data_IF_306851549953
#
_entry.id   IF_306851549953
#
_cell.length_a   1.000
_cell.length_b   1.000
_cell.length_c   1.000
_cell.angle_alpha   90.00
_cell.angle_beta   90.00
_cell.angle_gamma   90.00
#
_symmetry.space_group_name_H-M   'P 1'
#
loop_
_entity.id
_entity.type
_entity.pdbx_description
1 polymer ?
#
# COMPACT_ATOMS: atom_id res chain seq x y z
N UNK A 1 -0.22 0.39 -30.37
CA UNK A 1 0.39 -1.13 -30.21
C UNK A 1 -0.20 -2.26 -30.44
N UNK A 2 0.17 -3.15 -30.51
CA UNK A 2 -0.32 -4.40 -31.06
C UNK A 2 -1.30 -5.14 -29.75
N UNK A 3 -2.48 -5.56 -30.45
CA UNK A 3 -3.71 -6.62 -29.22
C UNK A 3 -2.90 -7.15 -28.58
N UNK A 4 -2.53 -8.20 -29.15
CA UNK A 4 -1.83 -9.03 -27.94
C UNK A 4 -0.67 -8.48 -27.52
N UNK A 5 0.23 -7.41 -27.50
CA UNK A 5 0.68 -7.47 -26.91
C UNK A 5 0.53 -6.30 -25.62
N UNK A 6 -0.57 -5.63 -26.48
CA UNK A 6 -1.54 -4.64 -25.39
C UNK A 6 -1.89 -5.61 -23.55
N UNK A 7 -2.74 -6.62 -24.52
CA UNK A 7 -3.48 -7.49 -23.45
C UNK A 7 -2.45 -8.12 -22.57
N UNK A 8 -0.91 -8.95 -23.20
CA UNK A 8 -0.37 -10.05 -22.72
C UNK A 8 0.65 -8.77 -21.27
N UNK A 9 0.79 -7.83 -21.35
CA UNK A 9 0.91 -6.45 -20.54
C UNK A 9 0.15 -6.37 -19.39
N UNK A 10 -0.86 -6.73 -20.04
CA UNK A 10 -2.09 -6.10 -18.60
C UNK A 10 -2.79 -7.73 -18.25
N UNK A 11 -2.62 -8.39 -18.17
CA UNK A 11 -3.10 -9.91 -17.58
C UNK A 11 -2.52 -10.84 -17.37
N UNK A 12 -2.83 -11.90 -17.02
CA UNK A 12 -1.83 -12.98 -16.69
C UNK A 12 -1.60 -14.22 -17.60
N UNK A 13 -2.15 -13.96 -18.62
CA UNK A 13 -2.23 -14.60 -19.57
C UNK A 13 -0.76 -14.52 -20.80
N UNK A 14 0.21 -15.64 -21.22
CA UNK A 14 0.87 -15.83 -21.89
C UNK A 14 0.31 -15.10 -23.39
N UNK A 15 1.17 -14.26 -24.16
CA UNK A 15 0.95 -13.76 -26.28
C UNK A 15 -0.02 -15.43 -26.52
N UNK A 16 1.10 -16.46 -26.38
CA UNK A 16 0.34 -17.74 -27.16
C UNK A 16 -1.21 -18.08 -26.88
N UNK A 17 -1.77 -17.95 -25.52
CA UNK A 17 -3.15 -18.23 -24.80
C UNK A 17 -3.96 -17.04 -25.65
N UNK A 18 -3.47 -15.58 -25.17
CA UNK A 18 -3.99 -14.50 -25.26
C UNK A 18 -4.22 -14.64 -27.20
N UNK A 19 -3.71 -15.51 -27.91
CA UNK A 19 -3.79 -15.58 -29.34
C UNK A 19 -5.17 -16.27 -30.10
N UNK A 20 -5.33 -17.42 -29.05
CA UNK A 20 -6.11 -17.80 -29.31
C UNK A 20 -7.62 -17.62 -29.11
N UNK A 21 -7.56 -16.71 -27.56
CA UNK A 21 -8.41 -16.06 -27.59
C UNK A 21 -9.35 -15.16 -27.73
N UNK A 22 -8.64 -14.54 -28.82
CA UNK A 22 -8.77 -13.35 -29.58
C UNK A 22 -9.56 -14.40 -31.21
N UNK A 23 -8.63 -15.29 -31.17
CA UNK A 23 -9.33 -15.90 -32.47
C UNK A 23 -10.42 -16.46 -31.96
N UNK A 24 -10.39 -17.11 -31.20
CA UNK A 24 -11.96 -17.42 -30.78
C UNK A 24 -12.98 -16.63 -30.44
N UNK A 25 -12.89 -15.22 -30.63
CA UNK A 25 -13.27 -13.96 -30.77
C UNK A 25 -14.23 -13.87 -29.00
N UNK A 26 -12.62 -13.73 -28.22
CA UNK A 26 -13.25 -13.71 -26.77
C UNK A 26 -13.10 -12.18 -26.39
N UNK A 27 -12.81 -11.66 -27.46
CA UNK A 27 -11.89 -9.93 -27.42
C UNK A 27 -12.28 -9.17 -28.15
N UNK A 28 -12.95 -8.33 -27.43
CA UNK A 28 -13.82 -6.80 -28.08
C UNK A 28 -12.99 -5.66 -28.19
N UNK A 29 -12.63 -4.96 -29.49
CA UNK A 29 -12.53 -3.70 -28.91
C UNK A 29 -13.34 -2.73 -29.12
N UNK A 30 -13.84 -1.48 -29.06
CA UNK A 30 -15.13 -0.71 -28.84
C UNK A 30 -16.32 -1.41 -29.05
N UNK A 31 -16.61 -2.43 -28.84
CA UNK A 31 -17.62 -3.30 -28.73
C UNK A 31 -17.99 -4.26 -29.71
N UNK A 32 -17.15 -4.27 -30.90
CA UNK A 32 -16.52 -5.09 -31.77
C UNK A 32 -15.86 -6.17 -31.69
N UNK A 33 -15.95 -7.77 -31.73
CA UNK A 33 -15.22 -8.46 -31.92
C UNK A 33 -13.90 -8.63 -32.68
N UNK A 34 -12.89 -8.92 -32.31
CA UNK A 34 -11.57 -8.88 -32.92
C UNK A 34 -11.23 -10.20 -33.02
N UNK A 35 -10.44 -10.91 -34.47
CA UNK A 35 -9.95 -11.96 -34.50
C UNK A 35 -8.45 -12.07 -35.18
N UNK A 36 -8.17 -10.65 -34.95
CA UNK A 36 -6.64 -10.46 -35.59
C UNK A 36 -5.75 -9.66 -34.02
N UNK A 37 -4.44 -10.85 -34.00
CA UNK A 37 -4.17 -10.30 -32.49
C UNK A 37 -3.17 -9.06 -32.94
N UNK A 38 -2.83 -9.24 -34.32
CA UNK A 38 -1.87 -8.24 -34.56
C UNK A 38 -2.83 -6.64 -34.90
N UNK A 39 -3.88 -6.57 -34.82
CA UNK A 39 -4.61 -5.57 -35.29
C UNK A 39 -4.02 -4.17 -33.82
N UNK A 40 -3.71 -3.36 -34.14
CA UNK A 40 -3.06 -1.80 -33.79
C UNK A 40 -4.18 -1.50 -32.78
N UNK A 41 -3.85 -1.13 -31.52
CA UNK A 41 -4.60 -0.96 -30.56
C UNK A 41 -3.98 0.56 -29.88
N UNK A 42 -4.40 1.68 -29.18
CA UNK A 42 -4.46 2.81 -28.50
C UNK A 42 -4.73 2.59 -27.14
N UNK A 43 -4.28 2.38 -26.66
CA UNK A 43 -5.02 2.46 -24.76
C UNK A 43 -5.77 3.81 -24.28
N UNK A 44 -5.38 4.68 -24.88
CA UNK A 44 -6.27 6.00 -24.64
C UNK A 44 -7.51 6.07 -25.30
N UNK A 45 -7.55 5.74 -27.03
CA UNK A 45 -8.63 6.11 -27.26
C UNK A 45 -9.47 5.05 -27.56
N UNK A 46 -9.39 3.53 -27.26
CA UNK A 46 -9.98 2.28 -27.52
C UNK A 46 -10.28 1.68 -26.27
N UNK A 47 -11.47 1.43 -26.03
CA UNK A 47 -12.02 0.43 -25.05
C UNK A 47 -11.99 -0.86 -25.56
N UNK A 48 -10.90 -1.76 -24.41
CA UNK A 48 -10.29 -3.52 -25.33
C UNK A 48 -10.98 -4.59 -23.81
N UNK A 49 -11.71 -4.99 -24.36
CA UNK A 49 -12.62 -6.05 -23.64
C UNK A 49 -12.11 -7.59 -23.55
N UNK A 50 -11.55 -8.32 -22.90
CA UNK A 50 -11.55 -9.77 -22.82
C UNK A 50 -12.36 -10.72 -21.49
N UNK A 51 -13.07 -11.49 -22.56
CA UNK A 51 -14.22 -12.32 -22.00
C UNK A 51 -15.39 -11.19 -21.30
N UNK A 52 -15.27 -10.45 -22.46
CA UNK A 52 -16.47 -8.91 -21.76
C UNK A 52 -16.14 -7.98 -20.30
N UNK A 53 -14.89 -8.63 -20.07
CA UNK A 53 -14.39 -7.66 -19.19
C UNK A 53 -13.40 -6.55 -19.53
N UNK A 54 -13.90 -4.99 -19.65
CA UNK A 54 -12.77 -4.11 -19.55
C UNK A 54 -11.37 -4.10 -18.98
N UNK A 55 -10.16 -3.81 -20.05
CA UNK A 55 -9.07 -4.06 -19.82
C UNK A 55 -8.31 -2.93 -19.62
N UNK A 56 -8.44 -2.29 -18.37
CA UNK A 56 -7.68 -0.84 -18.40
C UNK A 56 -6.18 -0.49 -19.46
N UNK A 57 -6.43 0.89 -19.03
CA UNK A 57 -5.63 0.88 -20.64
C UNK A 57 -3.97 1.57 -19.80
N UNK A 58 -4.28 2.06 -18.64
CA UNK A 58 -3.06 2.75 -18.00
C UNK A 58 -1.72 1.40 -18.26
N UNK A 59 -0.40 1.91 -18.50
CA UNK A 59 0.32 1.13 -18.55
C UNK A 59 1.35 0.56 -17.46
N UNK A 60 1.02 0.86 -16.61
CA UNK A 60 1.38 0.07 -14.77
C UNK A 60 -0.05 0.06 -14.03
N UNK A 61 0.19 -0.83 -13.41
CA UNK A 61 -0.80 -0.88 -12.25
C UNK A 61 -0.57 -0.86 -11.01
N UNK A 62 -1.06 -0.01 -10.14
CA UNK A 62 -0.71 0.55 -8.19
C UNK A 62 -1.51 -0.15 -7.85
N UNK A 63 -1.53 -1.09 -6.68
CA UNK A 63 -2.68 -1.48 -6.17
C UNK A 63 -2.47 -1.77 -4.53
N UNK A 64 -2.93 -1.08 -4.03
CA UNK A 64 -2.23 -0.55 -2.43
C UNK A 64 -3.11 -1.54 -1.52
N UNK A 65 -2.23 -2.44 -1.04
CA UNK A 65 -2.90 -3.59 0.62
C UNK A 65 -3.16 -2.90 1.30
N UNK A 66 -4.13 -3.92 2.24
CA UNK A 66 -4.20 -3.55 3.58
C UNK A 66 -3.67 -5.15 3.91
N UNK A 67 -2.40 -5.45 3.95
CA UNK A 67 -1.90 -6.45 4.25
C UNK A 67 -2.55 -7.35 5.52
N UNK A 68 -2.53 -8.65 5.86
CA UNK A 68 -3.50 -9.26 7.32
C UNK A 68 -1.98 -10.11 7.36
N UNK A 69 -2.22 -10.52 8.52
CA UNK A 69 -0.91 -11.66 9.05
C UNK A 69 -1.59 -12.54 8.65
N UNK A 70 -0.33 -13.51 8.28
CA UNK A 70 -0.44 -15.24 7.67
C UNK A 70 -0.01 -15.24 6.29
N UNK A 71 0.38 -14.18 5.55
CA UNK A 71 0.70 -14.04 4.31
C UNK A 71 1.85 -13.06 3.95
N UNK A 72 2.69 -13.96 3.20
CA UNK A 72 4.05 -13.41 2.60
C UNK A 72 4.28 -12.65 1.74
N UNK A 73 5.01 -11.35 1.78
CA UNK A 73 5.14 -10.15 0.71
C UNK A 73 6.21 -11.09 -0.48
N UNK A 74 6.00 -12.24 -0.91
CA UNK A 74 7.20 -12.82 -2.12
C UNK A 74 5.66 -13.24 -2.50
N UNK A 75 6.40 -13.41 -4.59
CA UNK A 75 5.19 -14.28 -5.27
C UNK A 75 5.64 -15.54 -5.33
N UNK A 76 6.72 -16.08 -4.68
CA UNK A 76 7.10 -17.78 -5.15
C UNK A 76 8.12 -18.16 -3.71
N UNK A 77 7.48 -18.02 -2.69
CA UNK A 77 7.83 -18.71 -1.94
C UNK A 77 6.54 -20.25 -1.45
N UNK A 78 7.30 -21.39 -1.99
CA UNK A 78 6.78 -22.53 -1.70
C UNK A 78 5.77 -22.96 -0.11
N UNK A 79 4.81 -23.23 -0.55
CA UNK A 79 4.18 -24.00 1.12
C UNK A 79 3.32 -22.61 1.71
N UNK A 80 3.69 -21.30 1.17
CA UNK A 80 3.03 -20.30 1.71
C UNK A 80 2.02 -18.98 1.05
N UNK A 81 1.37 -18.94 1.69
CA UNK A 81 0.11 -17.75 1.42
C UNK A 81 0.93 -16.61 1.19
N UNK A 82 0.96 -16.30 -0.82
CA UNK A 82 1.41 -15.31 -0.82
C UNK A 82 0.22 -13.76 -1.00
N UNK A 83 0.88 -12.51 -0.82
CA UNK A 83 -0.43 -11.69 -1.30
C UNK A 83 -0.50 -11.43 -2.29
N UNK A 84 0.12 -11.93 -3.25
CA UNK A 84 -0.41 -12.03 -4.44
C UNK A 84 -2.19 -12.93 -4.88
N UNK A 85 -2.22 -13.37 -4.00
CA UNK A 85 -3.91 -14.25 -3.34
C UNK A 85 -4.78 -13.49 -3.36
N UNK A 86 -4.68 -12.16 -2.48
CA UNK A 86 -5.40 -11.29 -2.06
C UNK A 86 -6.28 -10.14 -3.32
N UNK A 87 -5.45 -10.14 -4.16
CA UNK A 87 -5.05 -9.45 -5.58
C UNK A 87 -6.28 -9.95 -6.22
N UNK A 88 -8.08 -9.51 -6.05
CA UNK A 88 -8.87 -9.91 -7.27
C UNK A 88 -8.05 -10.21 -8.56
N UNK A 89 -8.71 -11.50 -9.24
CA UNK A 89 -7.88 -11.54 -10.07
C UNK A 89 -8.10 -10.52 -11.81
N UNK A 90 -9.15 -9.81 -11.82
CA UNK A 90 -9.11 -8.70 -12.62
C UNK A 90 -7.94 -7.82 -12.34
N UNK A 91 -7.16 -7.74 -11.42
CA UNK A 91 -6.38 -6.58 -11.40
C UNK A 91 -4.77 -7.58 -11.30
N UNK A 92 -5.38 -8.96 -11.54
CA UNK A 92 -3.62 -9.99 -11.73
C UNK A 92 -2.80 -9.43 -12.95
N UNK A 93 -1.74 -8.89 -12.59
CA UNK A 93 -0.48 -9.03 -13.81
C UNK A 93 0.30 -9.66 -13.74
N UNK A 94 1.05 -10.27 -15.06
CA UNK A 94 1.81 -11.35 -14.57
C UNK A 94 3.06 -10.92 -14.18
N UNK A 95 3.35 -9.49 -14.32
CA UNK A 95 4.80 -9.15 -13.50
C UNK A 95 4.28 -7.98 -12.04
N UNK A 96 3.31 -8.55 -11.65
CA UNK A 96 2.87 -7.48 -10.69
C UNK A 96 3.52 -8.29 -9.18
N UNK A 97 4.08 -7.03 -8.62
CA UNK A 97 4.68 -7.33 -7.35
C UNK A 97 4.61 -6.69 -6.58
N UNK A 98 5.34 -7.03 -5.13
CA UNK A 98 5.05 -6.43 -3.91
C UNK A 98 5.83 -5.16 -3.91
N UNK A 99 6.43 -3.93 -3.62
CA UNK A 99 7.10 -2.84 -3.47
C UNK A 99 7.34 -2.62 -1.81
N UNK A 100 8.67 -3.72 -1.97
CA UNK A 100 9.29 -4.12 -0.72
C UNK A 100 8.53 -4.96 0.23
N UNK A 101 8.70 -5.44 1.17
CA UNK A 101 8.44 -6.80 2.09
C UNK A 101 7.71 -6.17 3.26
N UNK A 102 6.77 -6.84 3.95
CA UNK A 102 6.34 -6.57 5.58
C UNK A 102 6.55 -8.20 5.67
N UNK A 103 7.19 -8.76 7.56
CA UNK A 103 6.98 -9.77 7.89
C UNK A 103 5.55 -10.75 7.37
N UNK A 104 5.46 -12.54 7.99
CA UNK A 104 4.65 -12.83 7.78
C UNK A 104 2.93 -12.40 8.73
N UNK A 105 3.88 -12.21 9.43
CA UNK A 105 3.22 -11.77 10.97
C UNK A 105 2.58 -10.11 11.25
N UNK A 106 3.08 -9.47 10.25
CA UNK A 106 3.46 -7.76 10.25
C UNK A 106 2.14 -7.64 9.53
N UNK A 107 1.25 -6.66 10.02
CA UNK A 107 0.06 -6.23 8.82
C UNK A 107 0.04 -4.87 8.51
N UNK A 108 -0.84 -3.68 7.95
CA UNK A 108 -0.45 -2.90 6.95
C UNK A 108 -0.49 -2.48 5.87
N UNK A 109 0.47 -1.34 5.30
CA UNK A 109 0.32 -0.95 4.02
C UNK A 109 1.11 -1.66 3.29
N UNK A 110 0.77 -2.60 1.90
CA UNK A 110 2.10 -2.87 1.01
C UNK A 110 1.42 -2.23 -0.38
N UNK A 111 2.47 -1.38 -1.08
CA UNK A 111 1.84 -1.15 -2.68
C UNK A 111 2.16 -2.34 -3.40
N UNK A 112 1.71 -2.96 -4.26
CA UNK A 112 2.04 -3.94 -5.56
C UNK A 112 2.01 -3.13 -6.75
N UNK A 113 2.76 -3.32 -7.30
CA UNK A 113 3.14 -2.75 -8.66
C UNK A 113 3.42 -3.59 -10.15
N UNK A 114 3.80 -3.40 -11.19
CA UNK A 114 4.26 -4.01 -12.50
C UNK A 114 5.09 -3.08 -12.61
N UNK A 115 5.10 -2.02 -12.16
CA UNK A 115 6.23 -0.76 -12.50
C UNK A 115 7.73 -0.90 -11.81
N UNK A 116 8.73 -1.12 -12.33
CA UNK A 116 10.08 -1.92 -11.91
C UNK A 116 10.79 -0.54 -11.39
N UNK A 117 10.40 0.24 -12.43
CA UNK A 117 11.25 1.48 -11.59
C UNK A 117 10.77 2.19 -10.73
N UNK A 118 9.20 2.35 -10.90
CA UNK A 118 8.96 2.80 -9.33
C UNK A 118 9.16 2.36 -7.80
N UNK A 119 9.32 0.70 -8.14
CA UNK A 119 9.35 0.13 -6.75
C UNK A 119 10.50 0.03 -6.57
N UNK A 120 11.63 0.44 -7.65
CA UNK A 120 13.14 0.30 -7.41
C UNK A 120 13.22 2.03 -6.33
N UNK A 121 12.37 3.01 -6.82
CA UNK A 121 12.64 4.08 -6.24
C UNK A 121 11.79 4.44 -4.36
N UNK A 122 11.13 3.22 -4.39
CA UNK A 122 10.21 3.19 -3.04
C UNK A 122 11.08 2.55 -2.19
N UNK A 123 11.87 1.35 -2.93
CA UNK A 123 12.63 0.58 -1.65
C UNK A 123 14.14 0.93 -1.81
N UNK A 124 14.50 1.51 -2.80
CA UNK A 124 15.96 2.15 -2.70
C UNK A 124 16.32 2.76 -1.17
N UNK A 125 17.09 2.71 -0.28
CA UNK A 125 17.58 3.84 0.44
C UNK A 125 18.03 4.94 0.07
N UNK A 126 17.69 5.88 -0.93
CA UNK A 126 18.44 6.64 -1.67
C UNK A 126 17.16 7.57 -1.90
N UNK A 127 16.10 6.71 -2.09
CA UNK A 127 14.86 7.21 -1.93
C UNK A 127 14.69 7.93 -1.35
N UNK A 128 14.65 7.63 0.65
CA UNK A 128 14.22 8.35 1.28
C UNK A 128 12.58 8.03 1.39
N UNK A 129 11.82 7.69 1.19
CA UNK A 129 10.55 7.33 1.48
C UNK A 129 10.30 7.07 2.99
N UNK A 130 9.73 8.00 3.94
CA UNK A 130 9.65 7.49 4.97
C UNK A 130 8.52 6.34 5.22
N UNK A 131 8.78 4.71 6.03
CA UNK A 131 7.75 4.52 6.62
C UNK A 131 7.45 4.36 8.07
N UNK A 132 5.96 4.33 8.44
CA UNK A 132 5.62 4.88 9.47
C UNK A 132 4.99 3.56 10.17
N UNK A 133 5.78 2.98 10.73
CA UNK A 133 5.05 1.82 11.45
C UNK A 133 4.44 2.31 12.94
N UNK A 134 3.34 1.93 13.46
CA UNK A 134 2.59 1.06 14.62
C UNK A 134 3.10 0.54 15.36
N UNK A 135 3.78 0.60 16.89
CA UNK A 135 3.92 -1.04 17.15
C UNK A 135 3.56 -0.90 18.81
N UNK A 136 3.12 -2.24 19.01
CA UNK A 136 3.01 -3.05 20.09
C UNK A 136 4.41 -3.75 20.87
N UNK A 137 4.73 -3.29 22.28
CA UNK A 137 5.75 -4.27 22.64
C UNK A 137 5.47 -4.44 23.52
N UNK A 138 6.19 -5.73 24.19
CA UNK A 138 6.09 -6.83 25.21
C UNK A 138 5.91 -6.12 26.99
N UNK A 139 6.87 -4.95 26.65
CA UNK A 139 7.53 -3.93 27.88
C UNK A 139 6.87 -2.94 27.75
N UNK A 140 6.57 -2.01 28.49
CA UNK A 140 6.31 -0.84 28.81
C UNK A 140 7.30 -0.15 28.05
N UNK A 141 6.89 1.47 27.47
CA UNK A 141 8.20 2.17 27.16
C UNK A 141 9.23 2.80 27.93
N UNK A 142 10.11 2.75 27.40
CA UNK A 142 11.22 3.70 28.29
C UNK A 142 11.68 4.93 27.76
N UNK A 143 12.09 5.85 28.90
CA UNK A 143 12.30 7.15 28.25
C UNK A 143 13.76 7.39 27.33
N UNK A 144 14.68 6.20 27.55
CA UNK A 144 15.58 6.25 27.23
C UNK A 144 15.91 5.35 25.54
N UNK A 145 14.86 4.99 24.80
CA UNK A 145 14.60 4.46 23.98
C UNK A 145 14.00 5.66 22.61
N UNK A 146 13.99 6.98 22.84
CA UNK A 146 13.71 7.89 21.96
C UNK A 146 15.54 8.11 21.75
N UNK A 147 16.39 8.44 22.74
CA UNK A 147 17.44 9.34 22.64
C UNK A 147 18.39 7.85 21.44
N UNK A 148 17.96 6.94 22.18
CA UNK A 148 19.17 5.62 21.08
C UNK A 148 18.37 5.31 19.74
N UNK A 149 16.98 5.52 19.61
CA UNK A 149 16.45 5.36 17.95
C UNK A 149 17.09 6.66 17.26
N UNK A 150 16.98 7.89 18.10
CA UNK A 150 17.44 9.58 17.03
C UNK A 150 18.98 8.96 17.16
N UNK A 151 19.92 8.52 17.92
CA UNK A 151 21.31 8.73 17.41
C UNK A 151 21.68 7.03 16.78
N UNK A 152 20.32 6.21 16.41
CA UNK A 152 20.60 4.93 15.44
C UNK A 152 21.30 4.01 16.18
N UNK A 153 20.78 2.86 15.82
CA UNK A 153 21.11 1.28 16.88
C UNK A 153 21.97 0.45 15.90
N UNK A 154 22.93 0.03 16.63
CA UNK A 154 23.78 -1.51 16.54
C UNK A 154 22.66 -2.15 16.57
N UNK A 155 22.55 -3.26 15.59
CA UNK A 155 22.26 -4.67 15.95
C UNK A 155 23.27 -5.37 16.31
N UNK A 156 22.69 -6.76 16.44
CA UNK A 156 22.99 -7.76 17.31
C UNK A 156 24.25 -8.63 16.44
N UNK A 157 24.06 -8.40 14.85
CA UNK A 157 25.15 -8.34 13.60
C UNK A 157 25.70 -7.55 13.45
N UNK A 158 25.89 -6.68 14.40
CA UNK A 158 26.75 -5.21 13.90
C UNK A 158 26.47 -4.12 12.88
N UNK A 159 25.20 -4.38 12.63
CA UNK A 159 24.71 -3.52 11.65
C UNK A 159 23.99 -2.56 11.99
N UNK A 160 24.39 -1.22 11.41
CA UNK A 160 24.03 -0.34 11.74
C UNK A 160 22.86 0.71 11.48
N UNK A 161 21.84 1.12 12.27
CA UNK A 161 20.72 1.62 11.48
C UNK A 161 20.45 3.12 11.39
N UNK A 162 20.18 3.27 10.80
CA UNK A 162 19.93 5.00 10.31
C UNK A 162 19.00 5.58 11.60
N UNK A 163 19.13 7.20 12.02
CA UNK A 163 18.18 7.90 13.19
C UNK A 163 16.54 7.46 12.84
N UNK A 164 16.09 7.06 13.67
CA UNK A 164 15.08 6.60 13.31
C UNK A 164 14.29 7.83 14.83
N UNK A 165 12.93 7.94 13.79
CA UNK A 165 11.97 9.43 14.76
C UNK A 165 10.90 7.99 15.59
N UNK A 166 11.11 8.39 17.13
CA UNK A 166 9.77 7.57 17.56
C UNK A 166 9.04 8.44 18.40
N UNK A 167 7.78 8.35 18.80
CA UNK A 167 6.81 8.77 19.64
C UNK A 167 5.96 7.98 20.25
N UNK A 168 5.94 7.90 22.08
CA UNK A 168 5.00 6.61 22.04
C UNK A 168 3.09 7.51 22.25
N UNK A 169 2.36 6.12 22.08
CA UNK A 169 1.34 6.28 22.05
C UNK A 169 0.32 7.30 23.37
N UNK A 170 -0.12 8.23 23.33
CA UNK A 170 -0.43 8.57 24.88
C UNK A 170 -1.90 7.92 25.39
N UNK A 171 -2.00 7.96 26.29
CA UNK A 171 -2.94 6.87 26.97
C UNK A 171 -2.53 5.53 27.17
N UNK A 172 -1.20 4.80 26.45
CA UNK A 172 -0.72 3.51 26.33
C UNK A 172 0.79 3.70 26.95
N UNK A 173 0.90 2.33 27.49
CA UNK A 173 2.17 2.66 28.28
C UNK A 173 3.17 1.31 27.30
N UNK A 174 2.57 0.93 26.01
CA UNK A 174 3.14 -0.14 25.20
C UNK A 174 3.13 0.33 23.95
N UNK A 175 2.52 1.36 23.44
CA UNK A 175 2.21 1.76 21.77
C UNK A 175 3.38 2.48 21.58
N UNK A 176 3.59 2.56 20.29
CA UNK A 176 4.26 3.36 20.07
C UNK A 176 4.78 3.89 18.34
N UNK A 177 4.63 4.72 17.45
CA UNK A 177 4.88 4.94 16.42
C UNK A 177 6.23 5.24 16.35
N UNK A 178 6.66 4.52 14.89
CA UNK A 178 7.66 4.72 14.80
C UNK A 178 8.63 5.41 12.91
N UNK A 179 9.16 6.20 13.06
CA UNK A 179 9.48 6.45 11.09
C UNK A 179 10.87 5.86 10.95
N UNK A 180 11.04 5.26 9.96
CA UNK A 180 12.27 4.60 9.06
C UNK A 180 12.44 5.16 7.90
N UNK A 181 13.44 5.45 7.56
CA UNK A 181 13.92 5.77 6.12
C UNK A 181 14.60 5.02 5.38
N UNK A 182 15.48 3.60 5.92
CA UNK A 182 15.59 2.48 5.47
C UNK A 182 14.51 1.35 5.52
N UNK A 183 15.07 0.27 5.28
CA UNK A 183 14.36 -0.99 5.49
C UNK A 183 15.22 -2.27 5.30
N UNK A 184 16.01 -2.43 6.54
CA UNK A 184 16.66 -4.10 6.93
C UNK A 184 15.78 -4.98 7.38
N UNK A 185 16.65 -6.03 6.97
CA UNK A 185 15.64 -7.53 7.19
C UNK A 185 15.48 -7.62 9.01
N UNK A 186 13.57 -7.62 9.38
CA UNK A 186 13.07 -7.44 10.63
C UNK A 186 13.67 -6.34 11.36
N UNK A 187 13.77 -4.73 10.80
CA UNK A 187 14.70 -4.07 11.10
C UNK A 187 13.89 -3.11 12.15
N UNK A 188 12.74 -2.97 12.62
CA UNK A 188 11.83 -2.93 13.75
C UNK A 188 12.21 -3.60 15.29
N UNK A 189 11.92 -5.28 14.96
CA UNK A 189 11.93 -5.90 15.79
C UNK A 189 13.30 -6.20 16.15
N UNK A 190 14.05 -5.97 15.59
CA UNK A 190 15.69 -5.91 16.06
C UNK A 190 16.18 -4.99 16.40
N UNK A 191 15.57 -3.50 16.01
CA UNK A 191 16.20 -2.51 16.55
C UNK A 191 15.40 -2.43 18.84
N UNK A 192 14.52 -3.30 18.76
CA UNK A 192 14.13 -3.13 19.92
C UNK A 192 14.33 -4.36 21.01
N UNK A 193 14.69 -5.38 20.24
CA UNK A 193 15.39 -6.20 20.91
C UNK A 193 17.07 -5.62 21.18
N UNK A 194 17.58 -4.99 20.28
CA UNK A 194 18.46 -4.05 21.00
C UNK A 194 18.85 -3.65 22.44
N UNK A 195 17.38 -2.78 22.30
CA UNK A 195 17.14 -1.82 23.24
C UNK A 195 16.62 -2.84 24.65
N UNK A 196 16.52 -4.25 24.25
CA UNK A 196 16.03 -5.03 25.62
C UNK A 196 14.59 -5.16 25.82
N UNK A 197 13.92 -4.99 24.78
CA UNK A 197 12.18 -5.31 24.44
C UNK A 197 12.05 -5.87 23.65
N UNK A 198 10.77 -6.14 23.41
CA UNK A 198 9.75 -7.03 21.96
C UNK A 198 8.90 -6.10 21.53
N UNK A 199 9.32 -6.49 19.82
CA UNK A 199 7.83 -5.52 19.74
C UNK A 199 6.70 -7.28 19.22
N UNK A 200 5.95 -6.82 19.91
CA UNK A 200 4.67 -7.91 20.09
C UNK A 200 4.03 -7.66 18.71
N UNK A 201 3.21 -6.63 18.72
CA UNK A 201 2.42 -6.64 17.43
C UNK A 201 3.06 -5.17 16.23
N UNK A 202 3.16 -5.27 15.01
CA UNK A 202 3.87 -4.30 13.81
C UNK A 202 2.91 -4.00 12.80
N UNK A 203 2.25 -3.04 12.89
CA UNK A 203 1.48 -2.73 11.18
C UNK A 203 2.35 -0.87 10.98
N UNK A 204 2.54 -1.29 9.13
CA UNK A 204 3.07 -0.49 8.59
C UNK A 204 1.69 0.59 8.43
N UNK A 205 1.14 1.46 8.75
CA UNK A 205 0.42 2.77 8.50
C UNK A 205 0.23 3.25 7.18
N UNK A 206 1.43 3.96 6.97
CA UNK A 206 2.22 4.46 5.82
C UNK A 206 3.57 4.53 5.07
N UNK A 207 3.42 4.29 4.03
CA UNK A 207 4.71 4.95 3.25
C UNK A 207 4.35 6.76 2.85
N UNK A 208 5.47 7.48 3.23
CA UNK A 208 5.26 8.45 2.34
C UNK A 208 3.92 9.37 3.16
N UNK A 209 3.17 10.22 2.30
CA UNK A 209 2.02 10.74 2.46
C UNK A 209 0.92 9.95 2.15
N UNK A 210 0.84 8.45 2.21
CA UNK A 210 -0.26 7.49 1.68
C UNK A 210 -0.64 6.78 2.88
N UNK A 211 -1.83 6.66 3.60
CA UNK A 211 -2.03 5.69 4.89
C UNK A 211 -2.85 4.61 4.25
N UNK A 212 -3.12 4.12 4.94
CA UNK A 212 -4.41 3.07 4.95
C UNK A 212 -5.19 3.51 6.01
N UNK A 213 -5.14 4.08 6.80
CA UNK A 213 -6.02 4.48 7.97
C UNK A 213 -7.27 5.85 7.26
N UNK A 214 -6.32 6.71 6.43
CA UNK A 214 -7.08 7.01 5.46
C UNK A 214 -7.48 6.87 4.67
N UNK A 215 -7.75 5.22 4.02
CA UNK A 215 -8.43 5.19 2.79
C UNK A 215 -9.65 4.16 3.13
N UNK A 216 -9.67 4.13 4.59
CA UNK A 216 -10.33 3.35 5.20
C UNK A 216 -10.25 1.81 4.59
N UNK A 217 -9.36 1.14 4.32
CA UNK A 217 -9.08 0.19 3.66
C UNK A 217 -9.23 -1.01 4.65
N UNK A 218 -10.54 -1.99 4.67
CA UNK A 218 -10.38 -3.18 5.65
C UNK A 218 -9.08 -4.13 5.48
N UNK A 219 -8.30 -4.98 6.16
CA UNK A 219 -8.12 -6.21 6.46
C UNK A 219 -8.24 -6.87 5.24
N UNK A 220 -6.81 -7.09 4.35
CA UNK A 220 -7.04 -8.12 3.18
C UNK A 220 -7.62 -7.58 2.08
N UNK A 221 -8.01 -6.44 1.88
CA UNK A 221 -8.75 -5.51 1.06
C UNK A 221 -7.60 -4.65 0.34
N UNK A 222 -7.62 -4.52 -0.99
CA UNK A 222 -6.84 -3.43 -1.83
C UNK A 222 -8.08 -2.63 -2.50
N UNK A 223 -7.04 -1.85 -3.16
CA UNK A 223 -7.45 -0.79 -4.12
C UNK A 223 -6.73 -0.48 -5.23
N UNK A 224 -6.90 0.35 -6.05
CA UNK A 224 -6.58 0.56 -7.18
C UNK A 224 -5.83 2.08 -7.28
N UNK A 225 -4.74 2.69 -7.01
CA UNK A 225 -4.17 3.78 -6.81
C UNK A 225 -4.05 4.62 -8.53
N UNK A 226 -4.50 5.62 -8.20
CA UNK A 226 -3.87 6.75 -9.36
C UNK A 226 -2.85 6.70 -9.34
N UNK A 227 -2.16 7.37 -10.77
CA UNK A 227 -0.76 8.13 -10.69
C UNK A 227 -0.17 9.27 -9.75
N UNK A 228 -1.62 9.98 -9.37
CA UNK A 228 -1.69 11.19 -8.64
C UNK A 228 -1.39 10.13 -7.15
N UNK A 229 -1.68 10.16 -7.34
CA UNK A 229 -2.07 9.41 -5.68
C UNK A 229 -0.32 8.48 -5.18
N UNK A 230 0.23 7.86 -6.55
CA UNK A 230 1.50 7.46 -6.59
C UNK A 230 2.68 8.45 -6.42
N UNK A 231 2.60 9.43 -7.16
CA UNK A 231 3.45 10.66 -6.90
C UNK A 231 3.03 11.39 -5.53
N UNK A 232 2.55 11.29 -4.72
CA UNK A 232 2.00 11.68 -3.53
C UNK A 232 2.56 10.46 -2.80
N UNK A 233 2.80 9.26 -2.61
CA UNK A 233 3.25 8.35 -2.25
C UNK A 233 5.05 8.73 -2.53
N UNK A 234 5.68 9.07 -3.28
CA UNK A 234 6.84 9.36 -3.14
C UNK A 234 7.51 10.82 -2.74
N UNK A 235 6.38 11.87 -2.70
CA UNK A 235 6.56 13.03 -1.84
C UNK A 235 6.69 12.58 -0.89
N UNK A 236 8.07 11.97 -0.30
CA UNK A 236 8.06 12.21 1.04
C UNK A 236 8.38 13.74 1.51
N UNK A 237 7.34 13.96 2.06
CA UNK A 237 7.50 14.59 4.05
C UNK A 237 6.12 14.72 4.86
N UNK A 238 5.98 13.54 5.39
CA UNK A 238 4.43 13.45 6.86
C UNK A 238 5.62 13.87 7.52
N UNK A 239 5.14 15.38 8.43
CA UNK A 239 5.73 15.68 9.55
C UNK A 239 5.70 14.86 10.58
N UNK A 240 6.56 14.29 10.92
CA UNK A 240 5.92 13.17 11.94
C UNK A 240 5.68 13.36 13.09
N UNK A 241 5.64 14.44 13.43
CA UNK A 241 4.91 15.23 15.04
C UNK A 241 3.45 15.50 14.53
N UNK A 242 2.80 15.71 12.93
CA UNK A 242 1.73 15.89 12.37
C UNK A 242 1.22 13.96 12.41
N UNK A 243 1.79 13.05 12.01
CA UNK A 243 1.55 11.78 12.40
C UNK A 243 1.40 11.20 13.30
N UNK A 244 2.32 11.35 14.30
CA UNK A 244 2.01 11.38 15.85
C UNK A 244 0.82 12.04 16.58
N UNK A 245 0.35 12.84 16.12
CA UNK A 245 -0.85 13.28 16.72
C UNK A 245 -2.08 13.07 16.37
N UNK A 246 -2.06 12.53 14.68
CA UNK A 246 -3.09 12.27 14.28
C UNK A 246 -3.30 10.57 14.07
N UNK A 247 -2.27 9.89 14.48
CA UNK A 247 -2.87 8.32 14.29
C UNK A 247 -3.95 7.99 15.49
N UNK A 248 -4.22 6.65 15.05
CA UNK A 248 -5.55 6.64 15.64
C UNK A 248 -4.92 5.86 17.30
N UNK A 249 -5.81 6.35 18.36
CA UNK A 249 -5.32 6.29 19.87
C UNK A 249 -5.32 4.76 20.03
N UNK A 250 -5.50 3.29 19.21
CA UNK A 250 -5.49 2.27 19.61
C UNK A 250 -5.34 1.63 18.43
N UNK A 251 -4.36 0.28 18.30
CA UNK A 251 -4.38 -0.87 17.03
C UNK A 251 -6.06 -1.32 17.08
N UNK A 252 -6.41 -1.63 18.07
CA UNK A 252 -7.71 -2.49 17.90
C UNK A 252 -8.91 -1.51 17.41
N UNK A 253 -9.19 -0.57 16.52
CA UNK A 253 -9.76 0.04 15.97
C UNK A 253 -9.56 -0.35 14.29
N UNK A 254 -9.06 -1.46 13.90
CA UNK A 254 -8.53 -1.86 12.61
C UNK A 254 -9.49 -3.17 12.45
N UNK A 255 -9.64 -4.17 13.54
CA UNK A 255 -10.44 -5.04 13.53
C UNK A 255 -12.08 -4.85 13.43
N UNK A 256 -12.50 -3.50 13.50
CA UNK A 256 -14.18 -3.67 14.05
C UNK A 256 -14.64 -3.21 12.68
N UNK A 257 -13.82 -2.77 11.57
CA UNK A 257 -14.49 -2.41 9.87
C UNK A 257 -14.97 -3.89 9.29
N UNK A 258 -15.51 -4.86 10.02
CA UNK A 258 -16.27 -6.18 9.13
C UNK A 258 -17.73 -5.68 8.38
N UNK A 259 -17.38 -6.29 7.19
CA UNK A 259 -18.54 -6.10 6.33
C UNK A 259 -19.51 -4.70 6.02
N UNK A 260 -19.23 -4.25 4.85
CA UNK A 260 -19.55 -3.86 3.87
C UNK A 260 -19.27 -3.07 2.75
N UNK A 261 -18.45 -3.78 1.64
CA UNK A 261 -18.36 -2.89 0.55
C UNK A 261 -17.49 -3.96 -1.12
N UNK A 262 -18.87 -4.93 -1.28
CA UNK A 262 -18.75 -5.48 -2.20
C UNK A 262 -19.37 -4.77 -3.53
N UNK A 263 -18.51 -4.05 -4.32
CA UNK A 263 -19.36 -3.27 -5.46
C UNK A 263 -18.46 -2.16 -5.68
N UNK A 264 -17.83 -2.19 -7.21
CA UNK A 264 -17.04 -1.31 -7.97
C UNK A 264 -17.62 0.32 -7.30
N UNK A 265 -16.61 0.34 -6.65
CA UNK A 265 -16.79 2.32 -6.99
C UNK A 265 -15.47 2.83 -6.87
N UNK A 266 -15.40 3.78 -7.59
CA UNK A 266 -14.18 4.77 -7.81
C UNK A 266 -13.63 5.49 -6.51
N UNK A 267 -12.29 5.67 -6.30
CA UNK A 267 -11.92 6.00 -4.67
C UNK A 267 -12.58 7.69 -4.72
N UNK A 268 -13.09 8.39 -5.75
CA UNK A 268 -13.59 9.59 -5.52
C UNK A 268 -14.58 9.49 -4.55
N UNK A 269 -15.31 8.65 -3.80
CA UNK A 269 -16.13 8.81 -2.72
C UNK A 269 -15.65 8.71 -1.07
N UNK A 270 -14.56 7.78 -1.32
CA UNK A 270 -14.00 7.65 0.21
C UNK A 270 -13.01 8.43 0.36
N UNK A 271 -12.83 10.07 -0.19
CA UNK A 271 -12.05 10.89 0.67
C UNK A 271 -12.83 11.95 1.40
N UNK A 272 -13.95 11.92 1.34
CA UNK A 272 -15.14 12.51 1.65
C UNK A 272 -15.85 12.38 3.44
N UNK A 273 -15.29 11.62 3.60
CA UNK A 273 -16.03 10.81 5.02
C UNK A 273 -14.71 11.01 6.22
N UNK A 274 -13.81 11.08 6.20
CA UNK A 274 -13.03 11.33 6.83
C UNK A 274 -12.72 12.63 7.15
N UNK A 275 -12.80 13.53 6.23
CA UNK A 275 -12.38 15.08 6.30
C UNK A 275 -13.36 15.66 7.72
N UNK A 276 -14.78 15.71 7.92
CA UNK A 276 -15.07 15.99 8.78
C UNK A 276 -15.23 15.69 10.29
N UNK A 277 -14.55 14.32 10.73
CA UNK A 277 -14.12 13.77 12.05
C UNK A 277 -12.81 14.57 12.34
N UNK A 278 -12.18 14.75 11.83
CA UNK A 278 -10.39 14.94 12.66
C UNK A 278 -9.70 16.29 12.72
N UNK A 279 -10.50 17.74 11.61
CA UNK A 279 -9.98 18.51 11.29
C UNK A 279 -10.74 20.33 12.57
N UNK A 280 -11.20 19.67 13.37
CA UNK A 280 -11.73 20.35 14.58
C UNK A 280 -11.78 19.50 15.77
N UNK A 281 -10.70 20.15 16.43
CA UNK A 281 -9.97 19.86 17.77
C UNK A 281 -11.21 20.49 18.17
N UNK A 282 -12.38 21.23 17.84
CA UNK A 282 -13.06 22.37 18.80
C UNK A 282 -14.73 22.06 18.46
N UNK A 283 -15.02 21.13 18.00
CA UNK A 283 -16.75 20.76 18.52
C UNK A 283 -17.58 21.72 17.66
N UNK A 284 -16.96 22.26 16.20
CA UNK A 284 -17.75 22.87 15.13
C UNK A 284 -17.94 22.07 14.20
N UNK A 285 -19.39 21.94 13.02
CA UNK A 285 -19.18 21.12 12.02
C UNK A 285 -19.16 21.88 11.28
N UNK A 286 -18.36 21.98 10.02
CA UNK A 286 -18.39 22.82 9.25
C UNK A 286 -18.94 22.03 7.83
N UNK A 287 -20.18 22.85 7.14
CA UNK A 287 -20.90 22.58 6.25
C UNK A 287 -20.08 22.72 4.76
N UNK A 288 -21.02 21.35 3.93
CA UNK A 288 -20.08 21.05 2.45
C UNK A 288 -19.49 22.04 1.50
N UNK A 289 -19.56 23.29 2.09
CA UNK A 289 -19.51 24.43 1.32
C UNK A 289 -18.02 24.58 1.72
N UNK A 290 -17.99 24.56 2.75
CA UNK A 290 -16.44 25.67 3.43
C UNK A 290 -15.16 24.83 3.22
N UNK A 291 -15.48 23.72 2.51
CA UNK A 291 -14.05 22.65 2.48
C UNK A 291 -13.28 22.84 0.83
N UNK A 292 -14.72 23.18 0.00
CA UNK A 292 -13.96 23.32 -1.56
C UNK A 292 -13.41 24.93 -1.42
N UNK A 293 -13.59 25.84 -0.82
CA UNK A 293 -13.00 27.07 -1.24
C UNK A 293 -11.60 27.05 -0.93
N UNK A 294 -10.99 26.09 0.26
CA UNK A 294 -9.80 25.74 0.49
C UNK A 294 -9.00 24.62 -0.07
N UNK A 295 -9.37 24.37 -1.15
CA UNK A 295 -8.38 23.65 -1.82
C UNK A 295 -7.81 24.16 -3.30
N UNK A 296 -7.67 25.04 -3.55
CA UNK A 296 -7.73 25.63 -4.46
C UNK A 296 -6.13 26.29 -4.50
#
# INVERSE_FOLDING_TARGET
MRLDQFLSARTMYSRRELRQMIQKGKVTVDGAVVRKADQAVQPEAHTVCLNGREICGDQYLYVLLHKPKGYVSSADEAGQKSVLELVPPELCRKDLRPVGRLDKDSTGMLLLTDDGQLAHQVIAARGHVAKYYHIVLARPWEDGYLQSLEQGITLADGAQCLPAKAAPVPDTDREALICLHEGKYHQVRRMFAALGNHVSELARDCNGRTCCCRLELPLGACCVLSEKDVQKLLKCETDFARFATNAPKSFVIMDKCTSRILGNKRLEKCFYFWYDIYVTGNGKRLSRGDVLENLI
#
